data_IF_007570944856
#
_entry.id   IF_007570944856
#
_cell.length_a   1.000
_cell.length_b   1.000
_cell.length_c   1.000
_cell.angle_alpha   90.00
_cell.angle_beta   90.00
_cell.angle_gamma   90.00
#
_symmetry.space_group_name_H-M   'P 1'
#
loop_
_entity.id
_entity.type
_entity.pdbx_description
1 polymer ?
#
# COMPACT_ATOMS: atom_id res chain seq x y z
N UNK A 1 2.92 27.68 -6.78
CA UNK A 1 2.04 28.27 -7.15
C UNK A 1 0.58 27.43 -6.76
N UNK A 2 1.00 26.18 -6.96
CA UNK A 2 -0.07 25.00 -6.86
C UNK A 2 0.04 24.57 -5.43
N UNK A 3 0.90 24.47 -4.54
CA UNK A 3 1.54 24.20 -3.23
C UNK A 3 0.63 25.37 -2.61
N UNK A 4 0.31 26.55 -2.49
CA UNK A 4 -0.24 27.55 -1.60
C UNK A 4 -1.75 27.23 -2.14
N UNK A 5 -2.26 27.14 -3.10
CA UNK A 5 -3.72 26.72 -2.98
C UNK A 5 -4.18 25.73 -2.49
N UNK A 6 -3.73 24.44 -2.19
CA UNK A 6 -3.73 23.68 -0.88
C UNK A 6 -3.94 24.01 0.51
N UNK A 7 -3.21 24.83 0.35
CA UNK A 7 -3.64 25.24 2.22
C UNK A 7 -4.38 26.13 2.53
N UNK A 8 -5.11 26.75 1.69
CA UNK A 8 -6.77 27.64 1.97
C UNK A 8 -8.12 26.56 2.03
N UNK A 9 -7.72 25.18 1.39
CA UNK A 9 -8.74 24.34 1.51
C UNK A 9 -8.98 23.85 3.06
N UNK A 10 -10.44 23.30 3.13
CA UNK A 10 -11.11 22.71 4.10
C UNK A 10 -10.38 21.15 4.50
N UNK A 11 -10.92 20.88 5.39
CA UNK A 11 -10.20 19.30 5.36
C UNK A 11 -11.93 18.40 4.21
N UNK A 12 -12.79 18.76 4.45
CA UNK A 12 -13.76 18.18 4.14
C UNK A 12 -13.50 18.18 1.96
N UNK A 13 -12.74 19.70 1.86
CA UNK A 13 -12.89 20.00 0.46
C UNK A 13 -11.42 19.13 -0.29
N UNK A 14 -10.55 18.82 0.53
CA UNK A 14 -9.02 17.89 0.67
C UNK A 14 -9.91 16.83 0.83
N UNK A 15 -10.50 16.33 0.93
CA UNK A 15 -10.84 14.66 1.16
C UNK A 15 -11.58 14.13 0.22
N UNK A 16 -12.54 15.62 -0.52
CA UNK A 16 -12.98 15.09 -1.76
C UNK A 16 -12.23 15.19 -2.92
N UNK A 17 -11.26 16.33 -3.12
CA UNK A 17 -10.09 16.15 -4.10
C UNK A 17 -9.39 14.87 -4.00
N UNK A 18 -8.75 14.29 -2.64
CA UNK A 18 -7.92 13.46 -2.75
C UNK A 18 -8.84 12.09 -2.62
N UNK A 19 -10.09 11.91 -2.63
CA UNK A 19 -11.01 10.75 -3.32
C UNK A 19 -11.09 10.63 -5.04
N UNK A 20 -11.17 11.86 -5.53
CA UNK A 20 -11.59 12.04 -6.42
C UNK A 20 -10.13 11.52 -7.44
N UNK A 21 -8.97 12.03 -7.24
CA UNK A 21 -7.33 11.68 -7.59
C UNK A 21 -6.99 10.49 -7.26
N UNK A 22 -7.65 9.95 -6.41
CA UNK A 22 -7.72 8.09 -5.71
C UNK A 22 -8.57 7.30 -6.95
N UNK A 23 -9.38 8.42 -7.63
CA UNK A 23 -10.02 7.16 -8.87
C UNK A 23 -10.86 6.52 -7.74
N UNK A 24 -11.32 6.94 -6.76
CA UNK A 24 -12.43 5.79 -5.97
C UNK A 24 -13.78 6.05 -6.75
N UNK A 25 -14.71 4.92 -5.83
CA UNK A 25 -15.94 4.51 -7.07
C UNK A 25 -16.52 5.81 -6.60
N UNK A 26 -17.31 6.37 -8.26
CA UNK A 26 -18.35 7.29 -8.29
C UNK A 26 -19.50 7.52 -6.99
N UNK A 27 -19.73 6.44 -6.50
CA UNK A 27 -20.67 6.12 -5.64
C UNK A 27 -20.12 6.58 -4.04
N UNK A 28 -18.34 6.33 -4.02
CA UNK A 28 -18.00 6.88 -3.14
C UNK A 28 -17.58 8.20 -3.02
N UNK A 29 -17.40 8.80 -4.04
CA UNK A 29 -17.32 10.26 -4.22
C UNK A 29 -18.05 11.03 -4.53
N UNK A 30 -19.41 10.85 -4.68
CA UNK A 30 -20.67 11.13 -3.82
C UNK A 30 -21.16 10.81 -2.66
N UNK A 31 -20.67 10.55 -1.91
CA UNK A 31 -20.48 10.25 -0.50
C UNK A 31 -19.86 11.34 -0.31
N UNK A 32 -18.90 11.50 -0.26
CA UNK A 32 -17.53 12.31 0.06
C UNK A 32 -18.33 13.84 -0.29
N UNK A 33 -18.69 14.27 -1.43
CA UNK A 33 -19.08 15.57 -1.78
C UNK A 33 -20.21 16.00 -1.33
N UNK A 34 -21.60 14.74 -0.82
CA UNK A 34 -22.34 15.46 -0.11
C UNK A 34 -21.88 15.67 1.56
N UNK A 35 -20.78 14.79 2.07
CA UNK A 35 -20.33 15.16 3.38
C UNK A 35 -19.71 16.63 3.20
N UNK A 36 -18.88 16.97 2.69
CA UNK A 36 -18.33 18.30 2.14
C UNK A 36 -19.42 19.36 1.85
N UNK A 37 -20.61 19.23 1.72
CA UNK A 37 -21.33 19.89 1.49
C UNK A 37 -22.47 20.09 2.70
N UNK A 38 -21.52 19.07 3.82
CA UNK A 38 -23.41 19.17 4.73
C UNK A 38 -24.66 18.44 4.77
N UNK A 39 -24.06 17.53 3.96
CA UNK A 39 -25.29 16.68 3.36
C UNK A 39 -25.80 16.76 2.11
N UNK A 40 -25.19 17.91 1.78
CA UNK A 40 -26.32 17.97 0.21
C UNK A 40 -25.04 18.64 -0.98
N UNK A 41 -25.49 18.25 -2.24
CA UNK A 41 -24.92 19.15 -3.43
C UNK A 41 -24.88 20.13 -3.52
N UNK A 42 -24.42 21.49 -3.05
CA UNK A 42 -24.84 22.64 -2.97
C UNK A 42 -24.25 23.27 -4.18
N UNK A 43 -24.37 24.58 -4.39
CA UNK A 43 -23.62 25.31 -5.66
C UNK A 43 -22.52 25.36 -5.57
N UNK A 44 -21.64 25.24 -4.15
CA UNK A 44 -20.29 26.09 -3.64
C UNK A 44 -19.59 24.14 -4.06
N UNK A 45 -20.09 23.38 -3.47
CA UNK A 45 -19.51 21.95 -3.80
C UNK A 45 -19.58 21.78 -5.59
N UNK A 46 -20.81 22.00 -5.82
CA UNK A 46 -20.70 21.64 -7.38
C UNK A 46 -19.89 22.87 -8.23
N UNK A 47 -19.16 23.94 -7.91
CA UNK A 47 -17.70 24.75 -8.32
C UNK A 47 -17.05 23.85 -7.79
N UNK A 48 -16.53 23.55 -6.50
CA UNK A 48 -15.51 23.13 -6.33
C UNK A 48 -15.28 21.94 -6.77
N UNK A 49 -15.78 20.74 -7.13
CA UNK A 49 -15.92 19.67 -8.16
C UNK A 49 -15.22 20.21 -9.33
N UNK A 50 -16.34 21.06 -9.80
CA UNK A 50 -15.63 21.52 -11.22
C UNK A 50 -14.17 22.58 -11.31
N UNK A 51 -14.09 23.47 -10.61
CA UNK A 51 -12.41 24.04 -10.35
C UNK A 51 -11.68 22.80 -9.97
N UNK A 52 -11.50 22.09 -9.07
CA UNK A 52 -10.20 21.50 -8.66
C UNK A 52 -10.44 19.99 -9.00
N UNK A 53 -11.30 19.47 -9.42
CA UNK A 53 -11.39 17.78 -9.82
C UNK A 53 -11.26 17.69 -11.25
N UNK A 54 -12.28 18.36 -11.75
CA UNK A 54 -12.85 18.26 -13.51
C UNK A 54 -11.43 18.87 -14.25
N UNK A 55 -11.66 20.42 -14.40
CA UNK A 55 -11.02 21.28 -15.26
C UNK A 55 -9.65 20.83 -14.62
N UNK A 56 -8.85 20.91 -13.91
CA UNK A 56 -7.12 20.07 -13.37
C UNK A 56 -6.82 18.74 -14.19
N UNK A 57 -8.33 17.92 -14.13
CA UNK A 57 -7.65 16.83 -14.51
C UNK A 57 -7.51 16.29 -16.33
N UNK A 58 -8.46 17.64 -17.21
CA UNK A 58 -7.68 17.27 -18.47
C UNK A 58 -6.58 17.10 -18.78
N UNK A 59 -6.63 16.03 -19.56
CA UNK A 59 -5.10 15.33 -20.19
C UNK A 59 -4.26 14.49 -18.92
N UNK A 60 -4.62 14.33 -18.36
CA UNK A 60 -4.27 13.30 -17.02
C UNK A 60 -4.49 11.87 -17.17
N UNK A 61 -5.35 11.30 -17.92
CA UNK A 61 -6.07 10.00 -18.37
C UNK A 61 -7.36 9.85 -17.40
N UNK A 62 -7.97 10.76 -16.67
CA UNK A 62 -9.33 10.86 -15.81
C UNK A 62 -10.45 10.66 -16.71
N UNK A 63 -10.43 11.10 -18.18
CA UNK A 63 -11.85 11.44 -19.13
C UNK A 63 -12.69 10.51 -18.63
N UNK A 64 -12.57 9.29 -19.09
CA UNK A 64 -13.56 8.49 -18.53
C UNK A 64 -14.05 8.05 -17.15
N UNK A 65 -13.45 8.11 -16.55
CA UNK A 65 -13.71 7.92 -15.03
C UNK A 65 -14.49 9.52 -14.70
N UNK A 66 -14.12 10.71 -14.66
CA UNK A 66 -15.02 11.85 -14.93
C UNK A 66 -15.92 11.79 -15.56
N UNK A 67 -16.18 11.40 -16.98
CA UNK A 67 -17.59 11.60 -17.33
C UNK A 67 -18.68 10.47 -17.01
N UNK A 68 -18.09 9.68 -16.21
CA UNK A 68 -19.16 8.49 -15.25
C UNK A 68 -19.66 9.31 -14.43
N UNK A 69 -18.95 9.78 -13.51
CA UNK A 69 -19.09 10.86 -12.68
C UNK A 69 -19.64 12.22 -12.36
N UNK A 70 -19.47 12.86 -13.29
CA UNK A 70 -20.41 13.99 -14.02
C UNK A 70 -21.93 13.66 -13.89
N UNK A 71 -22.15 12.88 -15.46
CA UNK A 71 -23.33 11.67 -15.59
C UNK A 71 -23.72 10.85 -13.43
N UNK A 72 -23.95 11.08 -13.33
CA UNK A 72 -24.15 10.72 -11.93
C UNK A 72 -24.55 11.80 -11.09
N UNK A 73 -23.56 12.53 -10.82
CA UNK A 73 -23.65 14.10 -10.07
C UNK A 73 -24.61 14.33 -10.54
N UNK A 74 -24.76 14.55 -12.39
CA UNK A 74 -26.22 15.46 -12.44
C UNK A 74 -27.48 14.78 -12.38
N UNK A 75 -27.44 13.20 -12.35
CA UNK A 75 -28.63 12.65 -12.33
C UNK A 75 -28.59 12.77 -10.59
N UNK A 76 -28.38 12.50 -9.62
CA UNK A 76 -27.94 13.16 -8.43
C UNK A 76 -28.81 13.92 -7.61
N UNK A 77 -28.34 15.21 -8.83
CA UNK A 77 -28.97 16.84 -8.04
C UNK A 77 -29.88 16.88 -8.60
N UNK A 78 -30.23 16.12 -9.92
CA UNK A 78 -31.80 15.96 -10.41
C UNK A 78 -33.10 15.54 -9.70
N UNK A 79 -32.27 14.42 -9.24
CA UNK A 79 -33.42 13.31 -8.54
C UNK A 79 -33.81 14.39 -7.12
N UNK A 80 -32.81 14.68 -6.57
CA UNK A 80 -33.23 15.56 -5.74
C UNK A 80 -33.89 17.21 -5.56
N UNK A 81 -34.61 17.06 -7.05
CA UNK A 81 -34.95 18.38 -7.16
C UNK A 81 -33.65 19.67 -7.23
N UNK A 82 -32.74 19.50 -7.04
CA UNK A 82 -31.54 20.55 -7.31
C UNK A 82 -31.23 20.99 -8.40
N UNK A 83 -30.79 22.03 -8.06
CA UNK A 83 -30.39 23.13 -9.73
C UNK A 83 -28.65 22.81 -9.70
N UNK A 84 -28.79 22.01 -10.92
CA UNK A 84 -27.36 21.59 -11.18
C UNK A 84 -26.80 22.71 -12.00
N UNK A 85 -25.38 23.37 -11.81
CA UNK A 85 -24.62 24.39 -12.38
C UNK A 85 -24.72 24.12 -13.87
N UNK A 86 -24.26 25.33 -15.23
CA UNK A 86 -24.38 25.03 -16.22
C UNK A 86 -23.26 24.50 -16.54
N UNK A 87 -21.90 24.58 -16.47
CA UNK A 87 -20.26 24.45 -16.12
C UNK A 87 -20.37 23.03 -16.12
N UNK A 88 -21.43 22.14 -15.36
CA UNK A 88 -21.36 20.87 -15.27
C UNK A 88 -21.84 20.00 -16.51
N UNK A 89 -23.35 20.81 -16.90
CA UNK A 89 -23.74 20.23 -18.38
C UNK A 89 -22.73 20.50 -19.46
N UNK A 90 -21.89 21.64 -19.42
CA UNK A 90 -21.13 21.70 -20.71
C UNK A 90 -19.79 20.92 -20.82
N UNK A 91 -19.28 20.87 -19.62
CA UNK A 91 -18.21 19.75 -19.42
C UNK A 91 -18.97 18.10 -19.80
N UNK A 92 -20.37 17.64 -19.35
CA UNK A 92 -20.57 16.33 -19.53
C UNK A 92 -20.78 16.52 -21.51
N UNK A 93 -21.21 17.28 -21.78
CA UNK A 93 -21.56 17.88 -23.02
C UNK A 93 -20.07 17.35 -24.15
N UNK A 94 -19.30 18.18 -23.69
CA UNK A 94 -17.92 18.39 -24.15
C UNK A 94 -17.12 16.54 -24.22
N UNK A 95 -17.50 15.84 -23.07
CA UNK A 95 -17.26 14.66 -22.79
C UNK A 95 -17.78 13.93 -23.75
N UNK A 96 -19.10 13.93 -23.76
CA UNK A 96 -20.21 13.37 -24.75
C UNK A 96 -19.37 13.33 -26.57
N UNK A 97 -18.58 14.52 -26.35
CA UNK A 97 -18.63 15.01 -28.47
C UNK A 97 -16.93 14.39 -28.26
N UNK A 98 -16.26 14.77 -27.49
CA UNK A 98 -14.68 14.12 -27.43
C UNK A 98 -14.64 12.41 -27.22
N UNK A 99 -15.82 11.90 -26.55
CA UNK A 99 -15.45 10.14 -26.82
C UNK A 99 -17.22 9.56 -27.58
N UNK A 100 -17.03 9.48 -28.95
CA UNK A 100 -17.47 9.18 -30.17
C UNK A 100 -17.21 7.69 -29.89
N UNK A 101 -17.62 7.02 -29.39
CA UNK A 101 -18.27 5.23 -29.47
C UNK A 101 -17.53 4.72 -30.35
N UNK A 102 -16.11 3.97 -30.12
CA UNK A 102 -15.54 3.08 -30.93
C UNK A 102 -14.29 2.87 -30.77
N UNK A 103 -14.06 2.48 -29.64
CA UNK A 103 -12.54 1.76 -29.19
C UNK A 103 -12.76 0.51 -28.24
N UNK A 104 -12.51 -1.00 -28.73
CA UNK A 104 -13.04 -2.08 -27.46
C UNK A 104 -11.91 -1.42 -26.81
N UNK A 105 -11.87 -1.01 -25.26
CA UNK A 105 -11.73 -0.89 -24.09
C UNK A 105 -9.90 -1.85 -24.41
N UNK A 106 -9.09 -1.18 -24.20
CA UNK A 106 -7.52 -1.85 -25.04
C UNK A 106 -7.45 -2.56 -23.28
N UNK A 107 -7.68 -3.92 -22.85
CA UNK A 107 -6.98 -4.60 -21.91
C UNK A 107 -6.10 -4.13 -21.15
N UNK A 108 -4.98 -3.47 -21.59
CA UNK A 108 -3.94 -2.75 -21.07
C UNK A 108 -3.74 -1.13 -20.65
N UNK A 109 -5.20 -0.70 -20.75
CA UNK A 109 -5.88 0.54 -20.46
C UNK A 109 -5.05 1.10 -18.72
N UNK A 110 -4.34 1.73 -18.39
CA UNK A 110 -3.33 1.71 -17.17
C UNK A 110 -3.84 3.76 -16.97
N UNK A 111 -4.15 3.85 -15.84
CA UNK A 111 -4.54 4.88 -15.46
C UNK A 111 -3.75 5.47 -14.45
N UNK A 112 -3.19 6.75 -14.04
CA UNK A 112 -2.86 7.36 -12.75
C UNK A 112 -3.40 7.75 -11.55
N UNK A 113 -3.39 7.08 -10.52
CA UNK A 113 -4.13 7.15 -9.29
C UNK A 113 -2.97 7.84 -8.70
N UNK A 114 -3.47 8.95 -7.64
CA UNK A 114 -2.90 9.64 -7.15
C UNK A 114 -3.34 9.50 -5.22
N UNK A 115 -2.58 8.76 -4.85
CA UNK A 115 -2.62 8.52 -3.25
C UNK A 115 -2.45 9.28 -2.06
N UNK A 116 -3.33 10.08 -1.58
CA UNK A 116 -2.46 11.23 -0.61
C UNK A 116 -2.98 10.78 0.88
N UNK A 117 -2.25 10.61 1.82
CA UNK A 117 -1.54 10.57 3.15
C UNK A 117 -1.54 11.52 3.73
N UNK A 118 -2.43 11.81 5.11
CA UNK A 118 -2.15 13.14 5.89
C UNK A 118 -2.09 11.86 7.43
N UNK A 119 -0.71 12.33 7.76
CA UNK A 119 -0.31 12.00 8.90
C UNK A 119 0.08 12.99 10.21
N UNK A 120 -0.12 12.38 11.31
CA UNK A 120 0.61 13.39 12.35
C UNK A 120 1.94 13.42 12.10
N UNK A 121 2.29 15.02 13.17
CA UNK A 121 3.84 15.56 12.62
C UNK A 121 4.95 14.41 13.58
N UNK A 122 5.27 14.01 13.77
CA UNK A 122 6.43 13.35 14.27
C UNK A 122 7.61 14.25 14.86
N UNK A 123 7.08 15.61 15.96
CA UNK A 123 7.88 16.46 16.05
C UNK A 123 9.39 15.86 17.27
N UNK A 124 9.46 14.44 17.63
CA UNK A 124 10.28 14.00 18.53
C UNK A 124 11.24 13.68 17.73
N UNK A 125 11.39 13.55 16.39
CA UNK A 125 12.98 12.96 15.91
C UNK A 125 13.00 13.36 14.74
N UNK A 126 14.41 13.91 15.17
CA UNK A 126 15.23 14.92 13.73
C UNK A 126 15.45 14.02 12.65
N UNK A 127 14.59 13.38 12.68
CA UNK A 127 14.89 12.27 10.88
C UNK A 127 13.51 12.16 10.19
N UNK A 128 12.75 12.49 10.60
CA UNK A 128 11.18 12.32 10.01
C UNK A 128 10.84 13.60 8.62
N UNK A 129 10.57 13.66 7.94
CA UNK A 129 10.02 14.38 6.72
C UNK A 129 9.73 15.72 7.51
N UNK A 130 9.40 16.87 7.19
CA UNK A 130 8.61 18.31 7.64
C UNK A 130 7.58 18.34 7.58
N UNK A 131 6.46 17.17 5.99
CA UNK A 131 5.27 17.42 5.36
C UNK A 131 4.59 16.25 6.04
N UNK A 132 3.36 17.04 6.75
CA UNK A 132 2.47 16.13 7.31
C UNK A 132 1.64 15.10 6.05
N UNK A 133 1.88 15.40 4.52
CA UNK A 133 1.47 14.76 3.39
C UNK A 133 2.50 14.55 2.94
N UNK A 134 1.73 13.54 2.51
CA UNK A 134 2.62 12.47 0.89
C UNK A 134 0.93 12.61 -0.28
N UNK A 135 1.87 12.67 -1.13
CA UNK A 135 1.30 12.53 -2.20
C UNK A 135 2.27 11.44 -3.33
N UNK A 136 1.20 10.16 -3.79
CA UNK A 136 2.05 9.00 -4.77
C UNK A 136 1.41 9.50 -5.41
N UNK A 137 1.51 9.34 -6.77
CA UNK A 137 1.05 8.92 -8.04
C UNK A 137 1.75 7.94 -8.41
N UNK A 138 0.79 6.89 -8.93
CA UNK A 138 0.77 5.76 -8.92
C UNK A 138 -0.07 4.99 -11.03
N UNK A 139 0.62 4.47 -11.57
CA UNK A 139 0.61 3.93 -12.47
C UNK A 139 -0.10 2.39 -11.94
N UNK A 140 -1.35 2.17 -12.35
CA UNK A 140 -2.46 1.17 -12.06
C UNK A 140 -3.12 0.66 -13.10
N UNK A 141 -2.98 -0.84 -13.58
CA UNK A 141 -3.92 -1.20 -14.07
C UNK A 141 -5.47 -0.97 -14.30
N UNK A 142 -6.39 -1.08 -15.12
CA UNK A 142 -7.77 -0.66 -14.96
C UNK A 142 -7.90 -2.07 -14.94
N UNK A 143 -7.61 -3.55 -15.56
CA UNK A 143 -7.80 -4.78 -15.64
C UNK A 143 -6.89 -5.28 -14.51
N UNK A 144 -8.20 -5.82 -12.89
CA UNK A 144 -7.67 -5.85 -11.79
C UNK A 144 -6.81 -7.13 -11.56
N UNK A 145 -6.97 -8.20 -12.68
CA UNK A 145 -6.21 -8.92 -12.65
C UNK A 145 -4.52 -9.22 -13.45
N UNK A 146 -4.87 -8.24 -14.33
CA UNK A 146 -3.54 -7.82 -14.52
C UNK A 146 -1.48 -7.82 -13.66
N UNK A 147 -1.03 -8.67 -14.49
CA UNK A 147 0.04 -9.08 -13.37
C UNK A 147 0.09 -9.83 -11.89
N UNK A 148 -0.83 -11.10 -12.16
CA UNK A 148 -1.54 -11.36 -11.42
C UNK A 148 -1.90 -10.76 -10.20
N UNK A 149 -2.99 -9.62 -10.38
CA UNK A 149 -3.49 -8.43 -9.72
C UNK A 149 -2.47 -7.84 -8.58
N UNK A 150 -1.15 -7.87 -9.13
CA UNK A 150 -0.05 -7.29 -8.80
C UNK A 150 0.00 -5.32 -9.36
N UNK A 151 -0.76 -5.50 -10.30
CA UNK A 151 -1.12 -4.14 -11.05
C UNK A 151 -2.13 -3.21 -10.68
N UNK A 152 -2.59 -3.72 -9.84
CA UNK A 152 -3.39 -2.61 -8.90
C UNK A 152 -3.32 -2.32 -7.54
N UNK A 153 -3.77 -1.61 -7.07
CA UNK A 153 -3.77 -1.27 -5.80
C UNK A 153 -4.89 -1.54 -4.65
N UNK A 154 -4.33 -2.37 -3.89
CA UNK A 154 -5.23 -3.07 -3.04
C UNK A 154 -5.36 -2.34 -1.50
N UNK A 155 -6.65 -2.43 -1.12
CA UNK A 155 -6.90 -1.57 0.45
C UNK A 155 -6.16 -1.96 1.42
N UNK A 156 -5.24 -3.35 1.52
CA UNK A 156 -3.90 -3.55 2.25
C UNK A 156 -2.90 -3.17 2.41
N UNK A 157 -2.46 -2.32 0.96
CA UNK A 157 -1.79 -2.08 1.08
C UNK A 157 -1.45 -0.24 1.38
N UNK A 158 -2.86 0.49 1.16
CA UNK A 158 -3.48 1.11 2.10
C UNK A 158 -3.27 1.82 3.27
N UNK A 159 -3.26 0.51 4.08
CA UNK A 159 -3.71 0.42 5.00
C UNK A 159 -2.12 0.21 6.00
N UNK A 160 -1.38 -0.15 5.28
CA UNK A 160 0.03 -0.92 5.62
C UNK A 160 0.89 0.77 5.25
N UNK A 161 0.38 1.10 4.21
CA UNK A 161 1.38 2.58 3.97
C UNK A 161 0.82 3.80 5.13
N UNK A 162 -0.34 3.67 5.48
CA UNK A 162 -0.70 4.30 6.73
C UNK A 162 0.00 3.99 7.76
N UNK A 163 0.07 2.96 8.27
CA UNK A 163 0.54 2.08 9.26
C UNK A 163 2.13 2.74 9.44
N UNK A 164 2.50 2.84 7.90
CA UNK A 164 4.62 2.67 7.93
C UNK A 164 4.61 4.71 8.23
N UNK A 165 3.31 5.45 7.98
CA UNK A 165 3.46 6.99 7.80
C UNK A 165 3.50 7.75 9.26
N UNK A 166 2.18 6.65 9.77
CA UNK A 166 1.69 7.53 11.32
C UNK A 166 2.98 6.89 12.50
N UNK A 167 3.48 5.54 12.12
CA UNK A 167 4.64 5.10 13.51
C UNK A 167 6.02 5.29 12.26
N UNK A 168 6.84 5.78 11.75
CA UNK A 168 7.96 6.28 11.21
C UNK A 168 9.04 5.44 11.84
N UNK A 169 9.45 5.67 13.30
CA UNK A 169 9.76 5.30 14.10
C UNK A 169 10.26 4.28 14.16
N UNK A 170 9.39 3.01 13.84
CA UNK A 170 9.90 1.48 13.84
C UNK A 170 10.40 1.16 12.49
N UNK A 171 10.14 1.89 11.37
CA UNK A 171 10.90 1.41 10.01
C UNK A 171 12.30 2.58 9.84
N UNK A 172 12.15 3.78 10.29
CA UNK A 172 13.23 4.70 10.03
C UNK A 172 14.61 4.02 10.19
N UNK A 173 15.51 3.75 9.72
CA UNK A 173 17.14 3.48 9.69
C UNK A 173 16.61 1.95 9.40
N UNK A 174 15.74 1.22 9.60
CA UNK A 174 15.60 -0.53 9.19
C UNK A 174 15.34 -0.97 7.76
N UNK A 175 16.23 -1.76 7.88
CA UNK A 175 16.19 -3.04 6.91
C UNK A 175 15.10 -3.45 6.68
N UNK A 176 14.16 -3.14 5.59
CA UNK A 176 12.93 -3.57 5.23
C UNK A 176 12.51 -4.69 3.92
N UNK A 177 11.79 -5.75 3.91
CA UNK A 177 11.68 -6.16 2.99
C UNK A 177 9.89 -6.68 2.52
N UNK A 178 9.60 -6.38 1.46
CA UNK A 178 8.34 -6.61 1.13
C UNK A 178 7.83 -8.02 0.16
N UNK A 179 7.23 -8.76 0.26
CA UNK A 179 6.76 -10.09 -0.12
C UNK A 179 5.33 -9.08 -0.84
N UNK A 180 5.07 -10.17 -1.94
CA UNK A 180 4.08 -9.35 -3.20
C UNK A 180 3.68 -7.64 -3.16
N UNK A 181 4.76 -7.05 -3.83
CA UNK A 181 4.97 -5.84 -3.25
C UNK A 181 4.15 -5.34 -4.55
N UNK A 182 3.02 -5.85 -5.62
CA UNK A 182 2.54 -5.43 -6.40
C UNK A 182 2.74 -3.78 -6.95
N UNK A 183 2.15 -2.73 -6.98
CA UNK A 183 2.52 -1.34 -7.48
C UNK A 183 3.25 -0.64 -6.99
N UNK A 184 3.72 -1.22 -5.74
CA UNK A 184 5.26 -0.52 -4.81
C UNK A 184 4.79 0.30 -4.00
N UNK A 185 3.71 0.85 -3.56
CA UNK A 185 3.27 1.79 -2.46
C UNK A 185 3.72 1.76 -1.12
N UNK A 186 3.97 0.44 -0.34
CA UNK A 186 4.38 0.74 0.74
C UNK A 186 5.90 0.36 0.33
N UNK A 187 6.40 0.61 -0.27
CA UNK A 187 8.01 0.47 -0.61
C UNK A 187 7.95 2.24 -1.14
N UNK A 188 7.16 2.84 -1.17
CA UNK A 188 7.25 4.42 -1.71
C UNK A 188 7.30 5.12 -0.41
N UNK A 189 6.26 4.37 0.64
CA UNK A 189 6.52 5.09 1.87
C UNK A 189 7.59 4.34 2.92
N UNK A 190 8.07 3.45 2.90
CA UNK A 190 8.77 3.02 3.57
C UNK A 190 10.19 3.88 3.23
N UNK A 191 10.76 4.25 2.11
CA UNK A 191 12.06 5.00 1.77
C UNK A 191 11.28 6.42 2.14
N UNK A 192 10.21 7.08 2.11
CA UNK A 192 9.42 8.47 2.61
C UNK A 192 9.68 8.59 4.23
N UNK A 193 10.15 7.16 4.86
CA UNK A 193 10.21 7.51 6.23
C UNK A 193 11.23 6.65 6.54
N UNK A 194 12.67 6.65 5.89
CA UNK A 194 14.24 6.88 5.72
C UNK A 194 14.60 5.54 5.98
N UNK A 195 13.68 4.41 5.48
CA UNK A 195 14.12 2.76 5.55
C UNK A 195 15.47 2.93 5.27
N UNK A 196 16.88 2.25 5.60
CA UNK A 196 17.88 2.35 5.29
C UNK A 196 18.29 1.24 4.46
N UNK A 197 17.60 0.51 4.10
CA UNK A 197 17.38 -0.51 2.95
C UNK A 197 15.39 -1.11 2.71
N UNK A 198 15.19 -0.99 1.37
CA UNK A 198 14.08 -1.56 1.21
C UNK A 198 14.32 -2.01 0.03
N UNK A 199 13.55 -3.41 -0.06
CA UNK A 199 13.86 -4.30 -0.81
C UNK A 199 12.19 -4.73 -0.87
N UNK A 200 11.47 -5.12 -2.60
CA UNK A 200 9.94 -5.11 -2.72
C UNK A 200 10.51 -6.50 -3.80
N UNK A 201 9.59 -6.92 -3.26
CA UNK A 201 9.51 -8.22 -4.57
C UNK A 201 8.23 -8.61 -4.72
N UNK A 202 8.16 -9.39 -5.94
CA UNK A 202 6.73 -9.69 -7.04
C UNK A 202 7.14 -10.79 -7.69
N UNK A 203 6.09 -12.05 -7.37
CA UNK A 203 6.22 -13.32 -8.64
C UNK A 203 6.25 -12.93 -10.02
N UNK A 204 5.45 -11.37 -10.55
CA UNK A 204 5.00 -11.67 -11.83
C UNK A 204 5.89 -10.09 -12.39
N UNK A 205 6.66 -10.34 -13.75
CA UNK A 205 7.00 -9.88 -14.36
C UNK A 205 6.49 -8.73 -14.97
N UNK A 206 5.17 -8.30 -15.25
CA UNK A 206 4.59 -7.30 -15.62
C UNK A 206 4.39 -6.38 -14.33
N UNK A 207 4.14 -6.81 -13.34
CA UNK A 207 4.00 -6.19 -11.83
C UNK A 207 5.04 -5.73 -11.68
N UNK A 208 6.47 -6.23 -11.48
CA UNK A 208 7.49 -6.06 -10.80
C UNK A 208 7.77 -4.67 -12.37
N UNK A 209 7.61 -4.64 -13.63
CA UNK A 209 8.20 -3.56 -14.34
C UNK A 209 7.07 -2.21 -13.99
N UNK A 210 5.88 -2.85 -13.64
CA UNK A 210 4.92 -1.81 -13.07
C UNK A 210 5.38 -0.78 -11.80
N UNK A 211 5.81 -1.79 -11.10
CA UNK A 211 6.43 -1.37 -9.58
C UNK A 211 7.61 -0.17 -9.93
N UNK A 212 8.36 -0.86 -11.02
CA UNK A 212 9.93 0.06 -11.10
C UNK A 212 9.03 1.45 -11.84
N UNK A 213 8.17 1.67 -12.65
CA UNK A 213 7.62 2.70 -13.56
C UNK A 213 7.14 3.38 -11.91
N UNK A 214 6.48 3.00 -10.89
CA UNK A 214 5.83 3.79 -9.85
C UNK A 214 6.86 3.89 -9.15
N UNK A 215 8.25 3.76 -9.21
CA UNK A 215 9.15 3.93 -7.95
C UNK A 215 9.86 5.39 -9.13
N UNK A 216 10.25 5.46 -10.43
CA UNK A 216 10.66 6.28 -10.97
C UNK A 216 9.32 7.66 -10.95
N UNK A 217 8.69 7.34 -10.65
CA UNK A 217 7.20 8.30 -11.22
C UNK A 217 7.13 9.12 -9.60
N UNK A 218 7.67 8.49 -8.48
CA UNK A 218 8.13 9.34 -7.29
C UNK A 218 9.69 9.19 -6.91
N UNK A 219 9.85 9.60 -7.85
CA UNK A 219 11.84 9.90 -8.08
C UNK A 219 12.55 9.00 -7.18
N UNK A 220 11.89 7.60 -6.87
CA UNK A 220 13.07 6.88 -6.33
C UNK A 220 14.01 5.98 -7.31
N UNK A 221 15.53 6.04 -7.08
CA UNK A 221 16.16 5.15 -7.96
C UNK A 221 15.58 3.43 -7.56
N UNK A 222 15.94 3.18 -8.67
CA UNK A 222 16.25 1.43 -8.81
C UNK A 222 17.22 1.13 -9.03
N UNK A 223 18.03 -0.12 -8.31
CA UNK A 223 19.35 -0.91 -8.36
C UNK A 223 19.89 -0.97 -10.03
N UNK A 224 18.73 -0.71 -11.01
CA UNK A 224 19.14 -1.46 -12.17
C UNK A 224 19.06 -0.03 -12.86
N UNK A 225 18.82 0.93 -12.71
CA UNK A 225 19.58 2.23 -13.12
C UNK A 225 20.64 3.15 -12.92
N UNK A 226 21.93 2.81 -12.13
CA UNK A 226 22.55 2.99 -11.86
C UNK A 226 24.27 2.55 -12.49
N UNK A 227 24.94 3.31 -13.10
CA UNK A 227 26.19 3.43 -13.59
C UNK A 227 26.96 3.74 -12.09
N UNK A 228 28.01 2.50 -11.60
CA UNK A 228 28.89 2.63 -10.48
C UNK A 228 28.21 3.02 -9.01
N UNK A 229 28.37 2.65 -8.30
CA UNK A 229 27.98 2.77 -6.63
C UNK A 229 28.71 4.56 -5.88
N UNK A 230 27.87 5.86 -6.58
CA UNK A 230 28.37 6.52 -5.94
C UNK A 230 27.52 6.24 -4.21
N UNK A 231 28.71 6.89 -3.47
CA UNK A 231 28.32 6.87 -1.94
C UNK A 231 27.60 7.32 -1.14
N UNK A 232 26.23 7.68 -2.02
CA UNK A 232 25.39 8.76 -1.43
C UNK A 232 23.74 8.94 -1.69
N UNK A 233 23.30 7.30 -2.32
CA UNK A 233 22.73 6.83 -2.51
C UNK A 233 21.34 6.64 -1.57
N UNK A 234 21.14 7.52 -0.48
CA UNK A 234 20.36 7.09 0.32
C UNK A 234 18.76 6.84 0.08
N UNK A 235 18.14 7.00 -1.27
CA UNK A 235 17.18 6.86 -1.93
C UNK A 235 16.69 5.29 -2.78
N UNK A 236 17.41 4.75 -2.67
CA UNK A 236 17.73 3.34 -3.64
C UNK A 236 16.87 1.84 -2.97
N UNK A 237 15.84 1.71 -3.82
CA UNK A 237 14.86 0.78 -3.52
C UNK A 237 15.05 -0.32 -4.59
N UNK A 238 15.21 -1.41 -3.69
CA UNK A 238 15.56 -2.19 -4.92
C UNK A 238 14.57 -3.48 -5.00
N UNK A 239 14.08 -3.97 -6.06
CA UNK A 239 13.12 -4.67 -7.08
C UNK A 239 13.51 -5.85 -7.43
N UNK A 240 12.97 -7.00 -6.78
CA UNK A 240 13.71 -8.53 -7.36
C UNK A 240 12.38 -8.93 -7.24
N UNK A 241 12.82 -9.87 -8.71
CA UNK A 241 11.84 -11.06 -9.42
C UNK A 241 11.60 -12.35 -8.35
N UNK A 242 10.39 -12.51 -7.62
CA UNK A 242 10.33 -13.76 -6.41
C UNK A 242 8.81 -14.08 -6.76
N UNK A 243 9.03 -15.16 -7.49
CA UNK A 243 8.11 -16.59 -7.96
C UNK A 243 8.42 -17.29 -6.67
N UNK A 244 7.44 -17.18 -5.75
CA UNK A 244 7.72 -17.88 -4.52
C UNK A 244 7.77 -19.30 -4.12
N UNK A 245 7.38 -20.10 -5.24
CA UNK A 245 7.31 -21.63 -5.80
C UNK A 245 8.37 -21.76 -5.91
N UNK A 246 9.50 -20.67 -6.57
CA UNK A 246 10.66 -21.05 -7.32
C UNK A 246 12.41 -20.62 -6.09
N UNK A 247 11.35 -19.85 -5.03
CA UNK A 247 11.99 -18.46 -4.44
C UNK A 247 13.40 -19.74 -3.70
N UNK A 248 15.01 -19.31 -4.23
CA UNK A 248 15.95 -19.95 -3.36
C UNK A 248 16.29 -19.21 -1.90
N UNK A 249 16.27 -20.55 -1.22
CA UNK A 249 17.18 -20.34 0.30
C UNK A 249 18.35 -19.50 0.49
N UNK A 250 19.33 -19.70 -0.12
CA UNK A 250 20.67 -19.06 -0.46
C UNK A 250 20.62 -17.31 -0.40
N UNK A 251 19.24 -17.01 -1.46
CA UNK A 251 19.43 -15.90 -1.98
C UNK A 251 18.36 -14.97 -1.05
N UNK A 252 17.26 -15.65 -0.92
CA UNK A 252 16.72 -15.06 0.23
C UNK A 252 17.51 -14.97 1.44
N UNK A 253 18.24 -16.10 2.30
CA UNK A 253 19.37 -15.68 3.61
C UNK A 253 19.71 -14.43 3.29
N UNK A 254 20.41 -14.19 2.20
CA UNK A 254 21.14 -13.09 1.99
C UNK A 254 21.17 -11.71 1.95
N UNK A 255 19.50 -11.20 2.54
CA UNK A 255 18.76 -10.04 2.46
C UNK A 255 18.43 -9.65 4.05
N UNK A 256 18.85 -10.70 4.78
CA UNK A 256 18.32 -10.52 6.30
C UNK A 256 18.23 -9.26 6.92
N UNK A 257 16.76 -9.12 6.58
CA UNK A 257 15.87 -8.02 6.67
C UNK A 257 15.44 -7.90 8.33
N UNK A 258 15.40 -6.57 9.09
CA UNK A 258 14.84 -6.67 10.14
C UNK A 258 13.54 -6.63 10.41
N UNK A 259 12.62 -6.21 8.79
CA UNK A 259 11.55 -6.42 8.81
C UNK A 259 10.52 -6.93 7.67
N UNK A 260 9.95 -7.54 7.57
CA UNK A 260 9.23 -8.07 6.78
C UNK A 260 7.66 -7.72 6.49
N UNK A 261 6.94 -7.36 5.84
CA UNK A 261 5.82 -6.46 5.26
C UNK A 261 5.80 -7.66 3.75
N UNK A 262 4.04 -7.81 3.96
CA UNK A 262 3.07 -8.23 2.87
C UNK A 262 1.56 -7.64 2.95
N UNK A 263 0.80 -7.41 1.64
CA UNK A 263 -0.42 -6.54 2.07
C UNK A 263 -1.42 -7.26 1.03
N UNK A 264 -2.45 -7.92 1.61
CA UNK A 264 -3.38 -8.95 0.72
C UNK A 264 -2.83 -9.86 0.32
N UNK A 265 -1.28 -10.80 0.49
CA UNK A 265 -0.86 -12.07 0.06
C UNK A 265 -1.55 -13.38 0.45
N UNK A 266 -2.23 -13.04 0.82
CA UNK A 266 -3.24 -14.39 1.28
C UNK A 266 -4.50 -14.22 0.74
N UNK A 267 -4.66 -15.05 -0.70
CA UNK A 267 -5.67 -15.08 -1.35
C UNK A 267 -5.72 -16.10 -2.07
N UNK A 268 -4.85 -16.89 -2.68
CA UNK A 268 -4.77 -18.26 -3.17
C UNK A 268 -4.48 -19.15 -1.71
N UNK A 269 -5.06 -20.24 -1.94
CA UNK A 269 -5.01 -20.92 -1.05
C UNK A 269 -3.47 -22.26 -1.05
N UNK A 270 -3.28 -21.85 -2.99
CA UNK A 270 -2.34 -23.00 -3.45
C UNK A 270 -1.19 -22.43 -2.74
N UNK A 271 -0.62 -20.83 -3.26
CA UNK A 271 0.25 -20.23 -2.28
C UNK A 271 1.12 -20.27 -1.18
N UNK A 272 0.19 -20.48 -0.45
CA UNK A 272 0.31 -20.41 1.25
C UNK A 272 1.33 -21.25 1.50
N UNK A 273 1.61 -22.26 1.37
CA UNK A 273 3.08 -23.40 1.49
C UNK A 273 3.73 -22.52 1.02
N UNK A 274 4.21 -22.12 0.09
CA UNK A 274 5.52 -21.80 -0.92
C UNK A 274 5.68 -20.42 -0.24
N UNK A 275 4.41 -19.17 0.13
CA UNK A 275 4.85 -17.78 0.95
C UNK A 275 5.18 -18.79 2.30
N UNK A 276 4.69 -19.53 3.48
CA UNK A 276 5.38 -19.78 4.76
C UNK A 276 6.30 -20.02 4.81
N UNK A 277 7.34 -20.85 3.64
CA UNK A 277 8.43 -21.29 3.44
C UNK A 277 9.53 -20.06 3.30
N UNK A 278 9.13 -19.20 2.51
CA UNK A 278 9.83 -17.73 1.61
C UNK A 278 10.16 -16.94 3.60
N UNK A 279 8.52 -16.89 3.98
CA UNK A 279 8.65 -16.19 5.23
C UNK A 279 9.83 -16.82 6.79
N UNK A 280 9.26 -18.26 6.75
CA UNK A 280 10.30 -18.90 7.69
C UNK A 280 11.90 -18.78 7.07
N UNK A 281 11.90 -18.17 6.14
CA UNK A 281 13.66 -18.25 5.45
C UNK A 281 14.08 -16.73 5.71
N UNK A 282 12.80 -15.61 5.71
CA UNK A 282 13.13 -14.51 5.77
C UNK A 282 13.19 -13.58 7.30
N UNK A 283 12.74 -14.73 8.04
CA UNK A 283 12.76 -14.41 9.34
C UNK A 283 13.82 -15.49 10.22
N UNK A 284 14.40 -16.62 9.39
CA UNK A 284 15.73 -17.10 9.98
C UNK A 284 17.00 -16.29 10.14
N UNK A 285 17.33 -15.52 11.01
CA UNK A 285 18.80 -15.00 11.41
C UNK A 285 19.51 -15.84 11.27
N UNK A 286 20.18 -16.42 10.65
CA UNK A 286 21.90 -17.24 11.26
C UNK A 286 22.32 -16.71 11.73
N UNK A 287 22.56 -17.05 13.27
CA UNK A 287 23.48 -16.73 14.05
C UNK A 287 24.76 -17.41 13.26
N UNK A 288 25.65 -15.86 13.24
CA UNK A 288 27.06 -16.05 12.88
C UNK A 288 27.67 -16.85 13.94
N UNK A 289 27.65 -17.90 14.10
CA UNK A 289 27.76 -18.62 15.42
C UNK A 289 29.99 -18.73 14.29
N UNK A 290 30.90 -17.75 15.24
CA UNK A 290 32.30 -18.44 14.55
C UNK A 290 32.49 -19.55 15.01
N UNK A 291 32.56 -20.46 14.04
CA UNK A 291 33.28 -21.55 13.87
C UNK A 291 35.10 -21.23 13.82
N UNK A 292 34.85 -20.89 15.17
CA UNK A 292 36.53 -20.98 15.49
C UNK A 292 36.44 -21.33 16.74
N UNK A 293 36.60 -22.73 16.85
CA UNK A 293 37.78 -23.68 17.92
C UNK A 293 36.62 -25.46 17.35
N UNK A 294 38.00 -25.75 17.01
CA UNK A 294 38.35 -27.49 16.91
C UNK A 294 38.30 -27.74 18.58
N UNK A 295 38.07 -29.14 18.92
CA UNK A 295 37.36 -29.18 19.91
C UNK A 295 37.02 -30.50 20.58
N UNK A 296 36.92 -31.73 20.23
CA UNK A 296 37.02 -32.87 20.18
C UNK A 296 35.53 -33.58 21.17
N UNK A 297 34.71 -34.33 20.88
CA UNK A 297 33.99 -35.00 21.70
C UNK A 297 34.26 -36.06 22.63
N UNK A 298 33.51 -36.66 23.56
CA UNK A 298 32.57 -38.04 22.88
C UNK A 298 31.23 -38.01 23.97
N UNK A 299 30.06 -38.09 23.72
CA UNK A 299 29.06 -39.25 23.67
C UNK A 299 28.49 -39.15 25.84
N UNK A 300 26.92 -38.83 25.54
CA UNK A 300 25.94 -39.63 25.78
C UNK A 300 24.59 -39.66 25.17
N UNK A 301 23.93 -40.28 24.98
CA UNK A 301 22.43 -40.65 25.02
C UNK A 301 22.43 -41.28 26.54
N UNK A 302 20.96 -41.11 27.27
CA UNK A 302 19.75 -41.97 26.96
C UNK A 302 18.16 -41.35 26.99
N UNK A 303 16.86 -41.33 26.44
CA UNK A 303 15.79 -41.34 26.74
C UNK A 303 14.77 -41.20 26.11
N UNK A 304 14.04 -42.20 25.68
CA UNK A 304 12.59 -42.26 25.27
C UNK A 304 11.60 -41.36 26.31
N UNK A 305 10.79 -40.61 25.19
CA UNK A 305 9.64 -39.88 25.93
C UNK A 305 8.70 -39.50 25.09
N UNK A 306 7.39 -40.31 24.77
CA UNK A 306 6.20 -40.17 23.92
C UNK A 306 5.55 -38.76 23.57
N UNK A 307 5.27 -38.97 22.26
CA UNK A 307 4.14 -38.05 21.42
C UNK A 307 2.67 -38.47 22.05
N UNK A 308 1.67 -36.77 22.64
CA UNK A 308 0.35 -36.86 22.33
C UNK A 308 0.46 -35.14 23.47
N UNK A 309 -0.22 -34.46 22.71
CA UNK A 309 -1.32 -34.03 22.33
C UNK A 309 -1.62 -32.64 21.68
N UNK A 310 -2.39 -33.07 20.13
CA UNK A 310 -2.95 -32.14 19.57
C UNK A 310 -4.26 -31.10 19.81
N UNK A 311 -4.32 -30.18 20.54
CA UNK A 311 -5.71 -29.65 20.90
C UNK A 311 -5.95 -28.82 19.27
N UNK A 312 -7.49 -29.40 18.61
CA UNK A 312 -8.02 -28.43 17.77
C UNK A 312 -8.67 -27.23 17.94
N UNK A 313 -7.93 -26.02 17.31
CA UNK A 313 -8.44 -24.93 17.78
C UNK A 313 -9.69 -24.65 16.51
N UNK A 314 -10.92 -25.06 16.94
CA UNK A 314 -12.35 -25.24 16.54
C UNK A 314 -12.31 -23.61 15.40
N UNK A 315 -12.80 -23.48 14.49
CA UNK A 315 -12.70 -22.64 13.90
C UNK A 315 -14.48 -22.18 13.90
N UNK A 316 -15.05 -22.09 14.92
CA UNK A 316 -16.62 -21.86 14.89
C UNK A 316 -16.75 -20.64 15.43
N UNK A 317 -16.04 -19.83 16.37
CA UNK A 317 -16.54 -18.73 17.31
C UNK A 317 -15.95 -17.51 17.04
N UNK A 318 -16.05 -16.29 15.73
CA UNK A 318 -15.16 -15.15 15.97
C UNK A 318 -16.59 -14.06 15.53
N UNK A 319 -16.95 -13.41 16.70
CA UNK A 319 -18.04 -12.14 16.48
C UNK A 319 -17.83 -11.08 16.41
N UNK A 320 -18.11 -10.36 15.79
CA UNK A 320 -17.30 -8.81 14.30
C UNK A 320 -17.15 -7.41 15.55
N UNK A 321 -16.07 -7.21 16.00
CA UNK A 321 -15.54 -5.85 16.59
C UNK A 321 -14.89 -5.02 15.60
N UNK A 322 -14.91 -3.85 15.80
CA UNK A 322 -14.23 -2.44 15.32
C UNK A 322 -12.67 -2.29 16.08
N UNK A 323 -12.14 -2.28 15.17
CA UNK A 323 -10.70 -2.34 15.66
C UNK A 323 -10.47 -1.44 16.50
N UNK A 324 -10.14 -2.19 17.96
CA UNK A 324 -9.77 -1.26 18.87
C UNK A 324 -8.41 -0.56 18.62
N UNK A 325 -8.54 0.66 18.69
CA UNK A 325 -6.93 1.26 18.71
C UNK A 325 -5.91 0.83 19.56
N UNK A 326 -6.57 0.11 20.75
CA UNK A 326 -5.38 -0.56 21.17
C UNK A 326 -4.97 -1.60 20.72
N UNK A 327 -5.18 -2.56 19.98
CA UNK A 327 -4.56 -3.86 19.18
C UNK A 327 -4.00 -3.53 18.38
N UNK A 328 -3.66 -2.51 17.67
CA UNK A 328 -2.80 -1.80 16.43
C UNK A 328 -1.51 -1.24 17.82
N UNK A 329 -1.83 -0.68 18.44
CA UNK A 329 -0.95 -0.14 19.07
C UNK A 329 -0.02 -1.17 19.76
N UNK A 330 -0.95 -2.26 20.33
CA UNK A 330 -0.12 -3.53 21.19
C UNK A 330 0.66 -4.32 20.49
N UNK A 331 0.02 -4.42 18.89
CA UNK A 331 1.25 -5.10 17.72
C UNK A 331 2.28 -4.32 17.34
N UNK A 332 1.94 -3.12 17.19
CA UNK A 332 3.29 -1.82 17.35
C UNK A 332 3.58 -2.14 18.33
N UNK A 333 3.71 -2.25 19.31
CA UNK A 333 4.28 -2.22 20.44
C UNK A 333 5.09 -3.45 20.46
N UNK A 334 4.77 -4.52 19.93
CA UNK A 334 5.50 -5.69 19.79
C UNK A 334 6.57 -6.14 19.06
N UNK A 335 5.96 -5.27 17.65
CA UNK A 335 7.30 -5.21 16.39
C UNK A 335 8.08 -4.62 17.01
N UNK A 336 8.26 -2.96 18.24
CA UNK A 336 9.32 -2.39 18.52
C UNK A 336 9.98 -3.26 19.44
N UNK A 337 9.33 -3.81 20.38
CA UNK A 337 10.26 -4.47 21.40
C UNK A 337 11.37 -5.83 20.41
N UNK A 338 10.45 -6.55 19.03
CA UNK A 338 11.18 -7.29 18.78
C UNK A 338 11.83 -6.75 17.98
N UNK A 339 12.25 -5.76 17.32
CA UNK A 339 13.00 -5.00 16.60
C UNK A 339 14.32 -4.53 17.13
N UNK A 340 13.88 -4.51 18.73
CA UNK A 340 14.82 -3.28 19.54
C UNK A 340 16.03 -4.68 19.97
N UNK A 341 15.29 -6.00 19.73
CA UNK A 341 16.47 -6.83 20.41
C UNK A 341 16.78 -7.83 19.47
N UNK A 342 17.23 -7.04 18.17
CA UNK A 342 17.45 -7.36 16.89
C UNK A 342 17.00 -8.72 16.38
N UNK A 343 15.49 -9.07 16.84
CA UNK A 343 14.54 -10.39 16.48
C UNK A 343 13.91 -9.60 14.54
N UNK A 344 13.92 -10.41 13.53
CA UNK A 344 12.94 -9.78 13.07
C UNK A 344 12.16 -9.94 12.68
N UNK A 345 10.79 -9.37 12.62
CA UNK A 345 9.30 -9.23 12.72
C UNK A 345 8.90 -9.32 11.22
N UNK A 346 8.16 -10.08 11.58
CA UNK A 346 6.75 -9.69 9.61
C UNK A 346 5.56 -9.17 10.33
N UNK A 347 5.16 -8.34 9.37
CA UNK A 347 3.95 -7.42 9.72
C UNK A 347 2.95 -7.84 8.32
N UNK A 348 1.91 -8.10 8.53
CA UNK A 348 0.82 -8.44 7.39
C UNK A 348 -0.31 -7.98 7.70
N UNK A 349 -0.79 -6.88 6.48
CA UNK A 349 -2.30 -6.68 6.49
C UNK A 349 -2.80 -7.14 5.71
N UNK A 350 -4.46 -7.93 5.93
CA UNK A 350 -5.66 -8.14 5.65
C UNK A 350 -6.59 -7.16 5.52
N UNK A 351 -7.61 -6.94 4.30
CA UNK A 351 -8.91 -6.23 4.74
C UNK A 351 -10.33 -7.41 3.77
N UNK A 352 -11.02 -7.59 4.71
CA UNK A 352 -11.44 -8.84 4.37
C UNK A 352 -12.75 -8.11 3.43
N UNK A 353 -13.29 -8.29 2.34
CA UNK A 353 -14.10 -7.20 0.82
C UNK A 353 -15.65 -7.44 1.37
N UNK A 354 -15.83 -8.06 2.35
CA UNK A 354 -17.04 -8.19 3.21
C UNK A 354 -17.41 -7.18 4.12
N UNK A 355 -16.45 -6.49 4.69
CA UNK A 355 -16.83 -5.19 5.15
C UNK A 355 -15.55 -3.86 5.07
N UNK A 356 -16.03 -3.12 5.23
CA UNK A 356 -15.26 -1.97 4.26
C UNK A 356 -14.80 -1.30 5.57
N UNK A 357 -14.32 -2.05 6.75
CA UNK A 357 -14.07 -1.88 7.88
C UNK A 357 -13.27 -2.90 8.62
N UNK A 358 -12.92 -3.99 7.99
CA UNK A 358 -12.17 -5.22 8.88
C UNK A 358 -10.79 -5.15 8.42
N UNK A 359 -9.69 -4.23 9.33
CA UNK A 359 -8.98 -4.25 8.76
C UNK A 359 -7.47 -5.04 10.26
N UNK A 360 -7.19 -6.48 9.41
CA UNK A 360 -6.02 -6.92 10.49
C UNK A 360 -4.89 -6.91 10.44
N UNK A 361 -3.56 -6.34 11.10
CA UNK A 361 -2.24 -6.93 11.42
C UNK A 361 -1.84 -8.03 12.18
N UNK A 362 -1.17 -8.64 11.64
CA UNK A 362 -0.81 -9.37 12.34
C UNK A 362 0.57 -9.21 12.54
N UNK A 363 1.90 -9.20 13.60
CA UNK A 363 2.81 -9.23 13.97
C UNK A 363 3.55 -10.73 14.33
N UNK A 364 4.47 -11.37 13.00
CA UNK A 364 4.49 -12.96 13.24
C UNK A 364 6.22 -12.27 13.48
N UNK A 365 6.76 -13.25 14.48
CA UNK A 365 8.30 -13.72 15.27
C UNK A 365 8.69 -15.35 15.17
N UNK A 366 9.92 -15.38 15.41
CA UNK A 366 10.68 -16.80 15.20
C UNK A 366 10.47 -17.33 16.84
N UNK A 367 10.11 -17.85 17.59
CA UNK A 367 10.56 -17.63 18.97
C UNK A 367 11.90 -18.67 19.31
N UNK A 368 12.51 -18.39 19.50
CA UNK A 368 13.96 -18.04 19.56
C UNK A 368 14.17 -19.95 20.50
#
# INVERSE_FOLDING_TARGET
MAEKELDSMSLSELRLLSAFLAMETTDSLLCVARECGGGKLTAKVQSFIWDHCLTKAVGKGYESYSKKFVKKLITEIESNHGNVLDELYEQYASYMISFKDDNPVKENERVCKCISFLFPDCFKLSICPKSRKLVVPLQCSLNMLEGDTGCSVWPSSLFLSELILSYPHIFSGKSCFEVGSGVGLVGICLAHVKASKVILSDGDLSTLANMKLNLEKNRLNTETNLPEPSIENQNVVKCIHLPWESASEKELQNFMPEIILGADVIYDPSCLPHLVKVLAILLNKKKSYIENREGSIPNSFPGDGKVNDAHDLDASSFHAQRINTSEVKGIINNAVDLVSKGRPCCLYCFCYSECRYFRSISCISRSG
#
